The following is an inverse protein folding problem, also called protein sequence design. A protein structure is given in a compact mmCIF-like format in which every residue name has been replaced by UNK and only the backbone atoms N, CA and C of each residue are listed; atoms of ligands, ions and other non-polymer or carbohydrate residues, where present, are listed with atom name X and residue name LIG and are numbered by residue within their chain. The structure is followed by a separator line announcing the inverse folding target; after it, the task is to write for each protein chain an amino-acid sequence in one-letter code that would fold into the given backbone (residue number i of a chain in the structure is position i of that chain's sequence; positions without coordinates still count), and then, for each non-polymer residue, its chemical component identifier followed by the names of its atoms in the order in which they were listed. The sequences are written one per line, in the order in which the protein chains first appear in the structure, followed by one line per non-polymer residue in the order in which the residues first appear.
data_IF_707480795292
#
_entry.id   IF_707480795292
#
_cell.length_a   1.000
_cell.length_b   1.000
_cell.length_c   1.000
_cell.angle_alpha   90.00
_cell.angle_beta   90.00
_cell.angle_gamma   90.00
#
_symmetry.space_group_name_H-M   'P 1'
#
loop_
_entity.id
_entity.type
_entity.pdbx_description
1 polymer ?
#
# COMPACT_ATOMS: atom_id res chain seq x y z
N UNK A 1 -1.46 -0.95 1.33
CA UNK A 1 -2.32 0.47 0.92
C UNK A 1 -2.69 0.21 -0.44
N UNK A 2 -3.97 0.70 -0.61
CA UNK A 2 -4.79 0.01 -1.72
C UNK A 2 -4.30 0.94 -2.61
N UNK A 3 -4.44 1.20 -4.16
CA UNK A 3 -3.81 2.00 -5.20
C UNK A 3 -4.58 3.21 -5.48
N UNK A 4 -5.85 3.20 -4.88
CA UNK A 4 -6.81 4.72 -4.68
C UNK A 4 -6.52 5.24 -3.73
N UNK A 5 -6.01 4.63 -2.82
CA UNK A 5 -5.43 5.76 -1.18
C UNK A 5 -3.95 6.40 -1.46
N UNK A 6 -3.46 5.64 -2.63
CA UNK A 6 -1.67 6.17 -2.82
C UNK A 6 -2.28 7.41 -3.68
N UNK A 7 -3.20 7.40 -4.83
CA UNK A 7 -3.20 8.57 -5.62
C UNK A 7 -4.51 9.37 -4.28
N UNK A 8 -5.10 9.01 -3.50
CA UNK A 8 -5.41 9.95 -2.84
C UNK A 8 -4.53 10.53 -1.83
N UNK A 9 -3.34 10.68 -1.95
CA UNK A 9 -2.57 11.19 -0.83
C UNK A 9 -1.59 11.59 -2.14
N UNK A 10 -1.66 11.92 -3.25
CA UNK A 10 -1.40 12.53 -4.53
C UNK A 10 0.00 12.09 -4.78
N UNK A 11 0.43 10.76 -4.78
CA UNK A 11 1.50 10.16 -5.01
C UNK A 11 1.02 9.46 -6.25
N UNK A 12 2.02 9.89 -7.34
CA UNK A 12 1.76 9.61 -8.74
C UNK A 12 2.03 8.16 -8.98
N UNK A 13 3.83 7.42 -8.22
CA UNK A 13 4.28 6.22 -9.00
C UNK A 13 4.80 5.57 -7.29
N UNK A 14 4.64 3.91 -7.58
CA UNK A 14 5.31 3.51 -6.98
C UNK A 14 6.56 2.74 -7.51
N UNK A 15 7.75 2.05 -6.31
CA UNK A 15 8.73 1.30 -7.19
C UNK A 15 7.68 0.10 -7.46
N UNK A 16 7.99 -0.17 -8.87
CA UNK A 16 7.93 -1.44 -9.02
C UNK A 16 9.07 -2.60 -8.28
N UNK A 17 8.00 -3.83 -8.08
CA UNK A 17 8.11 -5.05 -6.88
C UNK A 17 7.84 -6.11 -7.83
N UNK A 18 9.33 -7.16 -7.61
CA UNK A 18 8.87 -8.85 -7.69
C UNK A 18 8.41 -9.72 -6.90
N UNK A 19 7.80 -9.09 -5.75
CA UNK A 19 7.80 -9.46 -4.59
C UNK A 19 6.03 -10.26 -4.93
N UNK A 20 5.66 -11.36 -4.68
CA UNK A 20 4.21 -11.96 -4.69
C UNK A 20 3.50 -12.16 -3.26
N UNK A 21 2.27 -11.87 -3.07
CA UNK A 21 1.36 -12.51 -1.60
C UNK A 21 0.62 -13.47 -1.73
N UNK A 22 0.88 -14.17 -0.91
CA UNK A 22 -0.23 -15.51 -0.43
C UNK A 22 -1.04 -14.71 0.78
N UNK A 23 -2.68 -14.43 0.07
CA UNK A 23 -3.79 -14.11 1.11
C UNK A 23 -3.82 -14.80 1.98
N UNK A 24 -4.72 -14.35 3.01
CA UNK A 24 -5.29 -15.06 3.97
C UNK A 24 -6.87 -16.46 3.03
N UNK A 25 -6.69 -16.43 2.10
CA UNK A 25 -7.72 -16.88 1.09
C UNK A 25 -6.95 -18.02 0.61
N UNK A 26 -5.59 -17.95 0.56
CA UNK A 26 -4.75 -18.56 -0.09
C UNK A 26 -4.53 -18.06 -1.82
N UNK A 27 -5.36 -17.23 -1.84
CA UNK A 27 -4.96 -16.53 -3.19
C UNK A 27 -3.64 -16.40 -3.36
N UNK A 28 -2.79 -15.83 -4.89
CA UNK A 28 -1.73 -15.75 -4.83
C UNK A 28 -1.71 -13.80 -6.04
N UNK A 29 -1.50 -12.81 -5.17
CA UNK A 29 -1.93 -11.65 -5.74
C UNK A 29 -0.14 -11.27 -5.92
N UNK A 30 0.07 -10.12 -7.15
CA UNK A 30 1.34 -9.18 -7.46
C UNK A 30 0.90 -7.79 -6.81
N UNK A 31 1.63 -7.48 -6.02
CA UNK A 31 1.40 -5.92 -6.01
C UNK A 31 1.79 -4.96 -6.85
N UNK A 32 0.91 -3.61 -6.89
CA UNK A 32 1.79 -3.01 -8.04
C UNK A 32 3.25 -2.31 -7.91
N UNK A 33 3.09 -2.02 -6.53
CA UNK A 33 4.82 -1.68 -5.86
C UNK A 33 4.65 -1.46 -4.65
N UNK A 34 6.00 -0.63 -4.39
CA UNK A 34 6.17 -0.53 -3.15
C UNK A 34 6.62 1.18 -3.09
N UNK A 35 6.06 1.24 -1.87
CA UNK A 35 6.48 3.14 -1.19
C UNK A 35 7.38 2.90 -0.15
N UNK A 36 8.87 3.30 -0.94
CA UNK A 36 9.78 3.28 -0.16
C UNK A 36 9.59 4.38 1.03
N UNK A 37 10.40 4.51 2.39
CA UNK A 37 10.36 5.99 3.57
C UNK A 37 8.99 6.71 3.41
N UNK A 38 7.64 6.67 3.64
CA UNK A 38 6.97 7.38 4.35
C UNK A 38 6.77 7.38 5.27
N UNK A 39 6.81 8.81 5.63
CA UNK A 39 6.65 9.55 7.04
C UNK A 39 5.11 9.48 7.84
N UNK A 40 4.46 8.48 8.13
CA UNK A 40 2.84 8.44 8.87
C UNK A 40 3.30 9.11 10.30
N UNK A 41 2.52 10.18 10.48
CA UNK A 41 1.77 10.62 11.79
C UNK A 41 0.87 9.63 12.65
N UNK A 42 1.53 9.18 13.85
CA UNK A 42 0.24 8.15 14.74
C UNK A 42 0.51 9.48 15.97
N UNK A 43 -0.42 10.19 15.87
CA UNK A 43 -0.80 11.10 17.12
C UNK A 43 0.24 11.92 17.61
N UNK A 44 1.16 12.47 18.48
CA UNK A 44 2.53 13.29 17.76
C UNK A 44 3.59 12.59 17.59
N UNK A 45 3.65 11.36 16.86
CA UNK A 45 4.51 10.78 16.80
C UNK A 45 4.61 10.51 15.06
N UNK A 46 6.32 10.57 14.56
CA UNK A 46 6.38 9.96 13.14
C UNK A 46 7.10 9.40 12.95
N UNK A 47 6.67 8.11 12.16
CA UNK A 47 7.54 6.91 11.92
C UNK A 47 7.37 6.85 10.44
N UNK A 48 8.68 6.98 9.94
CA UNK A 48 9.47 6.08 8.58
C UNK A 48 8.58 4.54 8.40
N UNK A 49 8.23 4.93 7.28
CA UNK A 49 7.15 3.43 7.02
C UNK A 49 6.89 2.99 5.23
N UNK A 50 7.48 1.76 4.91
CA UNK A 50 7.30 1.38 3.79
C UNK A 50 5.80 0.45 3.70
N UNK A 51 5.18 0.99 2.05
CA UNK A 51 3.92 0.30 2.19
C UNK A 51 4.02 -0.66 0.98
N UNK A 52 3.46 -1.71 0.30
CA UNK A 52 2.87 -2.50 -0.58
C UNK A 52 1.71 -1.84 -0.64
N UNK A 53 1.67 -1.36 -2.30
CA UNK A 53 0.70 -0.95 -2.84
C UNK A 53 -0.25 -2.08 -3.74
N UNK A 54 -1.55 -2.34 -3.63
CA UNK A 54 -1.96 -3.30 -4.04
C UNK A 54 -3.16 -2.64 -4.58
N UNK A 55 -3.35 -3.25 -5.81
CA UNK A 55 -4.62 -2.70 -7.22
C UNK A 55 -5.94 -3.52 -6.74
N UNK A 56 -6.58 -2.98 -5.58
CA UNK A 56 -7.46 -4.08 -4.83
C UNK A 56 -8.62 -2.93 -4.90
N UNK A 57 -9.79 -3.76 -4.35
CA UNK A 57 -10.95 -2.50 -4.17
C UNK A 57 -10.88 -2.17 -2.79
N UNK A 58 -11.11 -1.03 -2.31
CA UNK A 58 -11.47 -0.73 -1.00
C UNK A 58 -12.82 -1.42 -0.60
N UNK A 59 -12.58 -1.85 1.01
CA UNK A 59 -13.61 -2.39 1.97
C UNK A 59 -14.28 -1.27 2.06
N UNK A 60 -15.53 -1.26 2.20
CA UNK A 60 -16.75 0.21 2.23
C UNK A 60 -16.94 -0.13 3.67
N UNK A 61 -16.44 0.53 4.99
CA UNK A 61 -16.63 0.12 6.24
C UNK A 61 -18.23 -0.06 6.25
N UNK A 62 -18.92 -0.73 6.15
CA UNK A 62 -20.41 -0.45 6.70
C UNK A 62 -20.73 -0.05 8.31
#
# INVERSE_FOLDING_TARGET
MPLSMMRKLGIEEAKPTRMRLVLADRSITYPYGILEDVVVNVNDLLFPVDFVIMDIEEDFEA
#
